data_IF_290092776073
#
_entry.id   IF_290092776073
#
_cell.length_a   1.000
_cell.length_b   1.000
_cell.length_c   1.000
_cell.angle_alpha   90.00
_cell.angle_beta   90.00
_cell.angle_gamma   90.00
#
_symmetry.space_group_name_H-M   'P 1'
#
loop_
_entity.id
_entity.type
_entity.pdbx_description
1 polymer ?
#
# COMPACT_ATOMS: atom_id res chain seq x y z
N UNK A 1 -24.41 33.44 -13.04
CA UNK A 1 -25.23 32.53 -13.15
C UNK A 1 -26.62 32.22 -11.15
N UNK A 2 -27.72 32.43 -11.49
CA UNK A 2 -28.36 32.38 -10.65
C UNK A 2 -29.19 31.40 -10.04
N UNK A 3 -29.65 30.20 -11.08
CA UNK A 3 -30.51 28.76 -10.63
C UNK A 3 -29.08 27.87 -11.34
N UNK A 4 -29.39 26.55 -10.01
CA UNK A 4 -29.27 25.21 -10.23
C UNK A 4 -30.44 24.57 -10.67
N UNK A 5 -30.28 24.06 -11.90
CA UNK A 5 -31.32 22.62 -12.03
C UNK A 5 -30.02 21.41 -11.58
N UNK A 6 -31.20 20.56 -10.97
CA UNK A 6 -30.67 19.25 -11.37
C UNK A 6 -31.85 18.18 -11.91
N UNK A 7 -31.63 17.70 -12.30
CA UNK A 7 -32.51 16.83 -13.72
C UNK A 7 -32.49 15.27 -13.69
N UNK A 8 -33.55 14.29 -13.42
CA UNK A 8 -33.88 13.17 -12.91
C UNK A 8 -33.63 13.04 -14.69
N UNK A 9 -33.19 11.24 -14.64
CA UNK A 9 -32.62 10.96 -16.25
C UNK A 9 -33.93 10.46 -16.78
N UNK A 10 -33.65 10.98 -18.27
CA UNK A 10 -35.08 10.36 -18.75
C UNK A 10 -35.40 8.78 -19.25
N UNK A 11 -34.44 8.43 -19.04
CA UNK A 11 -34.32 6.63 -18.89
C UNK A 11 -35.25 5.99 -17.90
N UNK A 12 -35.09 6.84 -16.86
CA UNK A 12 -35.13 5.94 -15.18
C UNK A 12 -36.99 6.08 -15.25
N UNK A 13 -37.46 5.09 -14.85
CA UNK A 13 -39.01 5.41 -14.25
C UNK A 13 -39.21 6.01 -13.32
N UNK A 14 -38.33 5.67 -12.06
CA UNK A 14 -38.61 6.63 -10.76
C UNK A 14 -37.08 5.67 -9.92
N UNK A 15 -36.92 6.62 -9.19
CA UNK A 15 -35.59 6.49 -8.14
C UNK A 15 -35.46 7.92 -7.03
N UNK A 16 -34.28 7.55 -6.35
CA UNK A 16 -34.36 8.10 -4.87
C UNK A 16 -32.95 8.43 -4.98
N UNK A 17 -32.53 10.18 -4.98
CA UNK A 17 -31.24 10.58 -4.90
C UNK A 17 -30.94 11.50 -3.47
N UNK A 18 -30.27 11.24 -2.73
CA UNK A 18 -29.81 11.92 -1.19
C UNK A 18 -28.95 12.87 -1.35
N UNK A 19 -28.91 13.91 -1.27
CA UNK A 19 -27.89 15.62 -1.63
C UNK A 19 -27.82 15.83 -0.81
N UNK A 20 -26.82 16.41 0.09
CA UNK A 20 -26.04 16.60 0.76
C UNK A 20 -24.97 17.89 0.78
N UNK A 21 -24.52 18.97 1.60
CA UNK A 21 -23.42 19.83 1.42
C UNK A 21 -22.92 20.13 -0.11
N UNK A 22 -24.46 20.87 -0.81
CA UNK A 22 -24.46 21.63 -2.13
C UNK A 22 -23.44 23.49 -2.10
N UNK A 23 -22.24 23.24 -2.24
CA UNK A 23 -21.44 24.64 -2.17
C UNK A 23 -21.42 24.71 -3.72
N UNK A 24 -21.52 26.51 -3.65
CA UNK A 24 -21.63 26.91 -5.16
C UNK A 24 -20.93 28.06 -5.27
N UNK A 25 -19.61 28.00 -6.42
CA UNK A 25 -18.64 29.51 -6.45
C UNK A 25 -17.70 29.03 -5.10
N UNK A 26 -17.32 28.05 -4.83
CA UNK A 26 -16.14 27.60 -3.64
C UNK A 26 -14.85 27.85 -4.55
N UNK A 27 -13.81 28.61 -4.10
CA UNK A 27 -12.26 28.50 -4.02
C UNK A 27 -12.00 27.25 -3.88
N UNK A 28 -11.88 26.01 -4.74
CA UNK A 28 -11.49 25.15 -5.17
C UNK A 28 -9.87 25.36 -6.08
N UNK A 29 -9.17 24.69 -5.49
CA UNK A 29 -7.45 24.55 -5.97
C UNK A 29 -8.56 23.27 -7.13
N UNK A 30 -8.15 23.70 -8.69
CA UNK A 30 -8.71 23.49 -9.76
C UNK A 30 -7.59 21.77 -9.92
N UNK A 31 -6.91 21.73 -9.60
CA UNK A 31 -5.65 20.46 -9.44
C UNK A 31 -6.21 19.85 -8.57
N UNK A 32 -7.13 19.81 -7.86
CA UNK A 32 -7.56 18.77 -6.58
C UNK A 32 -9.26 18.51 -7.06
N UNK A 33 -9.49 19.25 -7.91
CA UNK A 33 -11.04 18.78 -8.62
C UNK A 33 -11.25 17.29 -9.34
N UNK A 34 -12.51 16.78 -8.43
CA UNK A 34 -12.46 15.09 -8.75
C UNK A 34 -13.54 15.40 -9.95
N UNK A 35 -13.65 15.19 -10.92
CA UNK A 35 -14.38 15.21 -12.10
C UNK A 35 -15.11 13.69 -12.36
N UNK A 36 -16.49 13.96 -11.56
CA UNK A 36 -17.23 12.76 -11.63
C UNK A 36 -17.09 11.70 -12.76
N UNK A 37 -17.31 12.11 -13.42
CA UNK A 37 -17.53 11.24 -15.07
C UNK A 37 -15.98 10.77 -15.29
N UNK A 38 -15.13 11.35 -14.71
CA UNK A 38 -13.87 10.57 -15.02
C UNK A 38 -13.60 9.82 -13.96
N UNK A 39 -13.45 10.38 -12.80
CA UNK A 39 -13.78 9.22 -11.95
C UNK A 39 -14.33 7.36 -12.21
N UNK A 40 -15.75 7.70 -12.63
CA UNK A 40 -16.59 6.89 -12.93
C UNK A 40 -16.68 6.20 -13.85
N UNK A 41 -15.00 6.31 -14.79
CA UNK A 41 -14.88 5.77 -15.86
C UNK A 41 -13.38 4.53 -15.12
N UNK A 42 -13.28 5.07 -14.20
CA UNK A 42 -12.40 3.69 -13.57
C UNK A 42 -13.04 2.39 -13.65
N UNK A 43 -12.18 1.38 -14.25
CA UNK A 43 -12.61 -0.16 -14.73
C UNK A 43 -11.47 -0.62 -13.55
N UNK A 44 -11.64 -2.00 -13.49
CA UNK A 44 -10.68 -3.08 -13.56
C UNK A 44 -9.26 -3.44 -14.48
N UNK A 45 -8.12 -3.48 -14.11
CA UNK A 45 -7.04 -3.59 -14.77
C UNK A 45 -6.69 -4.54 -15.43
N UNK A 46 -7.40 -4.14 -16.91
CA UNK A 46 -6.78 -5.47 -17.69
C UNK A 46 -5.61 -6.36 -17.49
N UNK A 47 -5.55 -7.20 -16.87
CA UNK A 47 -3.93 -8.02 -16.90
C UNK A 47 -3.62 -8.76 -18.31
N UNK A 48 -2.49 -8.22 -18.62
CA UNK A 48 -1.51 -9.16 -19.62
C UNK A 48 -0.96 -10.25 -19.13
N UNK A 49 -2.03 -11.29 -19.89
CA UNK A 49 -2.33 -12.63 -19.57
C UNK A 49 -1.61 -13.48 -20.72
N UNK A 50 -0.61 -12.48 -21.85
CA UNK A 50 0.25 -12.84 -22.39
C UNK A 50 1.62 -13.59 -21.73
N UNK A 51 2.18 -12.16 -21.32
CA UNK A 51 3.43 -11.88 -20.38
C UNK A 51 3.42 -12.74 -18.99
N UNK A 52 2.04 -12.62 -18.65
CA UNK A 52 1.46 -13.46 -17.13
C UNK A 52 0.40 -14.06 -16.96
N UNK A 53 0.38 -15.08 -17.75
CA UNK A 53 -0.61 -15.83 -18.06
C UNK A 53 -0.99 -16.81 -16.63
N UNK A 54 -2.24 -16.73 -15.89
CA UNK A 54 -2.71 -17.38 -14.57
C UNK A 54 -1.96 -19.13 -14.54
N UNK A 55 -1.39 -19.68 -13.72
CA UNK A 55 -0.87 -20.71 -13.72
C UNK A 55 -1.47 -21.98 -13.72
N UNK A 56 -1.72 -22.39 -14.43
CA UNK A 56 -2.73 -23.79 -13.79
C UNK A 56 -2.63 -24.88 -12.70
N UNK A 57 -1.23 -24.71 -12.11
CA UNK A 57 -0.78 -25.43 -10.78
C UNK A 57 0.06 -24.38 -10.14
N UNK A 58 -0.01 -24.33 -8.80
CA UNK A 58 0.47 -23.67 -8.04
C UNK A 58 1.97 -24.59 -7.06
N UNK A 59 3.02 -24.57 -6.99
CA UNK A 59 3.92 -25.40 -6.68
C UNK A 59 4.20 -25.19 -5.42
N UNK A 60 4.86 -26.31 -4.83
CA UNK A 60 5.08 -26.50 -3.09
C UNK A 60 5.76 -25.22 -3.16
N UNK A 61 7.18 -24.86 -3.18
CA UNK A 61 7.53 -23.43 -3.29
C UNK A 61 6.98 -22.02 -3.05
N UNK A 62 6.03 -22.03 -4.46
CA UNK A 62 5.73 -20.87 -4.63
C UNK A 62 4.13 -20.82 -3.18
N UNK A 63 3.60 -21.96 -2.67
CA UNK A 63 2.85 -21.92 -1.71
C UNK A 63 3.32 -21.36 -0.16
N UNK A 64 4.80 -22.01 -0.03
CA UNK A 64 5.77 -21.66 1.34
C UNK A 64 6.32 -20.20 0.94
N UNK A 65 6.62 -19.66 -0.42
CA UNK A 65 6.89 -18.57 -0.40
C UNK A 65 5.71 -17.48 -0.03
N UNK A 66 4.27 -17.90 -1.02
CA UNK A 66 3.14 -16.99 -0.19
C UNK A 66 3.08 -17.10 1.23
N UNK A 67 3.07 -17.96 1.83
CA UNK A 67 2.82 -18.12 3.19
C UNK A 67 4.34 -17.17 3.74
N UNK A 68 5.52 -17.45 3.45
CA UNK A 68 6.36 -16.19 4.04
C UNK A 68 5.96 -15.31 3.80
N UNK A 69 5.53 -14.51 3.43
CA UNK A 69 4.87 -12.99 2.37
C UNK A 69 3.73 -12.87 3.28
N UNK A 70 3.07 -13.66 3.18
CA UNK A 70 1.95 -13.62 4.37
C UNK A 70 1.99 -13.18 5.81
N UNK A 71 2.95 -13.53 6.18
CA UNK A 71 3.73 -13.92 7.93
C UNK A 71 2.66 -14.56 8.87
N UNK A 72 2.96 -14.73 9.96
CA UNK A 72 2.33 -15.46 10.64
C UNK A 72 0.44 -15.65 11.34
N UNK A 73 -0.22 -16.13 11.37
CA UNK A 73 -1.84 -15.90 11.45
C UNK A 73 -1.73 -15.12 12.78
N UNK A 74 -1.29 -15.47 13.49
CA UNK A 74 -1.60 -14.97 15.10
C UNK A 74 -0.15 -14.86 15.54
N UNK A 75 -0.20 -13.76 16.66
CA UNK A 75 1.26 -12.85 17.44
C UNK A 75 1.35 -13.77 18.65
N UNK A 76 1.71 -12.81 19.70
CA UNK A 76 2.33 -13.51 21.40
C UNK A 76 0.58 -13.27 22.22
N UNK A 77 -0.26 -13.04 21.42
CA UNK A 77 -1.30 -12.97 22.54
C UNK A 77 -1.21 -11.55 23.11
N UNK A 78 -2.93 -11.06 23.04
CA UNK A 78 -3.02 -9.77 23.64
C UNK A 78 -3.98 -9.74 25.00
N UNK A 79 -4.47 -8.61 25.52
CA UNK A 79 -5.08 -8.44 26.66
C UNK A 79 -6.54 -8.04 26.57
N UNK A 80 -7.53 -8.56 27.55
CA UNK A 80 -8.51 -8.15 27.20
C UNK A 80 -9.22 -7.21 27.44
N UNK A 81 -8.52 -6.29 28.21
CA UNK A 81 -8.24 -4.83 28.56
C UNK A 81 -8.57 -4.01 27.33
N UNK A 82 -7.18 -4.41 26.57
CA UNK A 82 -7.05 -3.51 25.50
C UNK A 82 -8.14 -3.98 23.99
N UNK A 83 -8.64 -5.12 23.96
CA UNK A 83 -9.38 -5.78 23.51
C UNK A 83 -10.75 -4.96 23.12
N UNK A 84 -11.07 -4.80 24.59
CA UNK A 84 -12.37 -3.81 25.47
C UNK A 84 -12.61 -2.07 24.92
N UNK A 85 -11.16 -2.05 25.54
CA UNK A 85 -10.96 -0.54 25.04
C UNK A 85 -11.30 0.15 23.46
N UNK A 86 -10.84 -0.84 22.75
CA UNK A 86 -10.67 -0.68 21.05
C UNK A 86 -11.89 -0.66 20.82
N UNK A 87 -12.58 -1.70 21.12
CA UNK A 87 -13.82 -1.94 20.81
C UNK A 87 -14.85 -0.65 21.29
N UNK A 88 -15.06 -0.45 22.60
CA UNK A 88 -15.26 1.18 23.34
C UNK A 88 -14.93 2.17 22.37
N UNK A 89 -13.44 2.14 21.95
CA UNK A 89 -13.41 3.76 21.41
C UNK A 89 -14.20 3.32 19.69
N UNK A 90 -14.49 2.49 19.18
CA UNK A 90 -14.87 2.08 17.70
C UNK A 90 -16.33 2.34 18.08
N UNK A 91 -17.08 1.62 19.32
CA UNK A 91 -18.73 2.18 19.43
C UNK A 91 -18.75 3.48 19.50
N UNK A 92 -17.77 4.49 20.39
CA UNK A 92 -17.74 5.75 20.56
C UNK A 92 -17.78 6.69 18.85
N UNK A 93 -17.46 6.24 17.60
CA UNK A 93 -17.93 6.50 16.49
C UNK A 93 -18.87 6.60 16.14
N UNK A 94 -20.06 6.25 17.10
CA UNK A 94 -21.59 6.53 16.69
C UNK A 94 -22.01 5.68 15.75
N UNK A 95 -21.34 5.27 14.85
CA UNK A 95 -21.63 4.11 13.71
C UNK A 95 -22.73 3.07 13.77
N UNK A 96 -23.78 3.57 12.92
CA UNK A 96 -24.90 2.40 12.89
C UNK A 96 -25.04 1.65 11.66
N UNK A 97 -25.84 1.21 11.74
CA UNK A 97 -26.03 0.09 10.27
C UNK A 97 -28.21 -0.01 10.57
N UNK A 98 -28.72 0.32 10.19
CA UNK A 98 -30.50 0.04 9.63
C UNK A 98 -30.52 0.18 8.59
N UNK A 99 -31.79 -0.14 8.11
CA UNK A 99 -32.81 -0.41 6.67
C UNK A 99 -32.66 0.88 5.39
N UNK A 100 -31.50 2.17 5.90
CA UNK A 100 -31.32 2.99 5.10
C UNK A 100 -29.69 2.43 4.67
N UNK A 101 -29.19 2.25 5.62
CA UNK A 101 -27.45 1.52 5.51
C UNK A 101 -26.47 1.79 6.56
N UNK A 102 -25.81 2.37 6.28
CA UNK A 102 -24.28 2.50 7.05
C UNK A 102 -24.63 4.07 7.36
N UNK A 103 -24.72 4.89 8.98
CA UNK A 103 -24.54 6.06 8.89
C UNK A 103 -23.53 6.34 10.04
N UNK A 104 -23.02 7.05 10.16
CA UNK A 104 -21.94 7.96 11.06
C UNK A 104 -21.43 9.27 10.60
N UNK A 105 -20.36 9.66 11.69
CA UNK A 105 -19.98 11.40 11.76
C UNK A 105 -19.39 11.07 10.34
N UNK A 106 -19.69 12.14 9.33
CA UNK A 106 -18.76 12.96 8.08
C UNK A 106 -17.25 12.91 8.87
N UNK A 107 -16.54 13.34 8.23
CA UNK A 107 -15.01 13.84 8.36
C UNK A 107 -14.07 14.38 7.15
N UNK A 108 -13.31 15.67 7.20
CA UNK A 108 -12.75 15.99 6.71
C UNK A 108 -11.60 15.15 5.75
N UNK A 109 -10.91 14.21 6.79
CA UNK A 109 -10.03 13.00 6.74
C UNK A 109 -10.23 12.12 7.33
N UNK A 110 -10.24 10.81 6.71
CA UNK A 110 -10.08 9.61 7.39
C UNK A 110 -9.32 9.18 8.39
N UNK A 111 -8.02 10.06 8.55
CA UNK A 111 -6.77 9.72 9.46
C UNK A 111 -7.11 9.06 11.15
N UNK A 112 -8.18 9.65 11.51
CA UNK A 112 -8.29 9.75 12.72
C UNK A 112 -8.83 8.13 12.89
N UNK A 113 -9.80 7.77 12.13
CA UNK A 113 -10.47 6.11 12.16
C UNK A 113 -9.43 5.33 11.65
N UNK A 114 -8.94 6.05 10.48
CA UNK A 114 -7.69 4.71 10.04
C UNK A 114 -6.63 4.63 11.36
N UNK A 115 -6.34 5.03 12.02
CA UNK A 115 -5.70 5.06 13.21
C UNK A 115 -6.03 4.57 13.85
N UNK A 116 -7.58 4.56 14.55
CA UNK A 116 -7.92 3.70 15.44
C UNK A 116 -8.30 1.86 14.60
N UNK A 117 -8.22 2.04 13.47
CA UNK A 117 -8.68 0.68 12.83
C UNK A 117 -7.09 0.11 12.37
N UNK A 118 -5.87 0.87 12.58
CA UNK A 118 -4.30 0.43 12.64
C UNK A 118 -4.48 -0.43 13.63
N UNK A 119 -4.38 -0.19 14.70
CA UNK A 119 -4.74 -0.24 16.34
C UNK A 119 -5.43 -1.51 16.22
N UNK A 120 -6.46 -2.17 15.93
CA UNK A 120 -7.62 -2.76 15.84
C UNK A 120 -6.77 -3.68 15.05
N UNK A 121 -6.15 -3.77 14.00
CA UNK A 121 -5.51 -4.37 13.11
C UNK A 121 -4.57 -4.94 14.16
N UNK A 122 -3.93 -4.47 14.31
CA UNK A 122 -2.60 -5.03 14.94
C UNK A 122 -3.19 -5.69 16.21
N UNK A 123 -4.20 -5.39 16.77
CA UNK A 123 -4.35 -6.22 17.86
C UNK A 123 -5.04 -7.28 17.57
N UNK A 124 -6.14 -7.57 16.59
CA UNK A 124 -6.03 -8.38 16.13
C UNK A 124 -5.44 -9.86 15.73
N UNK A 125 -3.84 -9.14 14.83
CA UNK A 125 -3.08 -10.03 14.73
C UNK A 125 -1.98 -10.65 15.80
N UNK A 126 -2.35 -9.69 16.80
CA UNK A 126 -1.74 -10.50 17.95
C UNK A 126 -2.33 -11.09 18.70
N UNK A 127 -3.81 -11.40 18.64
CA UNK A 127 -4.92 -12.00 19.32
C UNK A 127 -5.06 -13.05 18.83
N UNK A 128 -4.64 -14.49 20.30
CA UNK A 128 -4.76 -15.78 20.04
C UNK A 128 -6.06 -16.26 20.56
N UNK A 129 -7.14 -15.71 21.16
CA UNK A 129 -8.40 -16.23 21.18
C UNK A 129 -9.46 -15.70 20.14
N UNK A 130 -10.07 -17.16 19.91
CA UNK A 130 -11.12 -16.91 18.72
C UNK A 130 -12.20 -15.74 19.18
N UNK A 131 -12.76 -15.66 20.49
CA UNK A 131 -13.63 -14.56 20.92
C UNK A 131 -12.59 -13.57 20.70
N UNK A 132 -11.71 -13.05 20.97
CA UNK A 132 -10.95 -11.79 21.09
C UNK A 132 -11.39 -11.10 19.27
N UNK A 133 -10.78 -12.06 18.66
CA UNK A 133 -10.45 -11.91 17.27
C UNK A 133 -11.97 -11.82 16.67
N UNK A 134 -12.75 -11.96 17.07
CA UNK A 134 -14.01 -11.76 16.34
C UNK A 134 -14.55 -10.21 16.82
N UNK A 135 -14.49 -10.40 17.77
CA UNK A 135 -14.52 -8.94 18.48
C UNK A 135 -14.07 -7.78 17.45
N UNK A 136 -12.73 -8.02 17.51
CA UNK A 136 -11.59 -7.17 16.69
C UNK A 136 -11.88 -6.96 15.03
N UNK A 137 -12.31 -8.17 14.61
CA UNK A 137 -13.13 -8.30 13.41
C UNK A 137 -14.11 -7.37 13.73
N UNK A 138 -15.13 -7.53 14.13
CA UNK A 138 -16.41 -6.71 14.45
C UNK A 138 -16.14 -5.54 14.14
N UNK A 139 -15.25 -4.78 14.95
CA UNK A 139 -14.88 -3.33 15.22
C UNK A 139 -14.49 -3.11 14.07
N UNK A 140 -13.60 -3.57 13.60
CA UNK A 140 -12.91 -3.62 12.22
C UNK A 140 -14.09 -3.07 11.02
N UNK A 141 -14.78 -4.09 10.48
CA UNK A 141 -15.48 -4.20 9.74
C UNK A 141 -16.06 -3.50 9.99
N UNK A 142 -17.12 -2.60 11.02
CA UNK A 142 -17.81 -1.50 11.52
C UNK A 142 -17.22 -0.07 10.78
N UNK A 143 -15.94 0.15 10.80
CA UNK A 143 -15.39 1.45 10.43
C UNK A 143 -14.89 1.05 8.69
N UNK A 144 -15.15 0.05 8.37
CA UNK A 144 -14.18 -0.61 7.32
C UNK A 144 -15.72 -0.25 6.20
N UNK A 145 -16.73 -0.29 7.19
CA UNK A 145 -18.34 -0.07 6.18
C UNK A 145 -18.35 1.01 6.17
N UNK A 146 -18.15 1.98 7.15
CA UNK A 146 -18.52 3.26 6.64
C UNK A 146 -16.94 3.91 6.53
N UNK A 147 -16.49 3.80 6.09
CA UNK A 147 -15.24 4.39 5.31
C UNK A 147 -15.49 4.37 4.19
N UNK A 148 -16.29 3.22 3.42
CA UNK A 148 -16.46 2.50 2.09
C UNK A 148 -17.62 3.50 1.91
N UNK A 149 -18.23 3.59 2.62
CA UNK A 149 -20.07 4.22 2.28
C UNK A 149 -19.54 5.86 2.28
N UNK A 150 -18.45 6.26 3.11
CA UNK A 150 -18.70 7.67 2.52
C UNK A 150 -17.71 8.04 1.66
N UNK A 151 -17.25 6.97 0.44
CA UNK A 151 -16.85 6.96 -0.75
C UNK A 151 -15.60 6.64 -1.13
N UNK A 152 -14.32 6.20 0.14
CA UNK A 152 -13.35 5.33 0.00
C UNK A 152 -13.72 4.22 -1.16
N UNK A 153 -14.00 4.33 -2.34
CA UNK A 153 -14.47 3.22 -3.34
C UNK A 153 -13.48 3.35 -4.27
N UNK A 154 -13.16 2.35 -5.30
CA UNK A 154 -12.40 2.65 -6.65
C UNK A 154 -13.59 3.13 -7.65
N UNK A 155 -13.12 4.50 -8.23
CA UNK A 155 -13.96 5.19 -9.23
C UNK A 155 -14.69 6.43 -8.36
N UNK A 156 -14.62 6.60 -7.42
CA UNK A 156 -15.74 7.36 -5.98
C UNK A 156 -14.66 9.05 -6.81
N UNK A 157 -13.54 9.07 -7.30
CA UNK A 157 -12.80 10.47 -6.99
C UNK A 157 -12.36 10.42 -5.61
N UNK A 158 -12.43 9.63 -4.71
CA UNK A 158 -11.91 9.80 -3.44
C UNK A 158 -10.63 9.42 -3.09
N UNK A 159 -9.36 9.40 -3.67
CA UNK A 159 -7.95 9.15 -3.34
C UNK A 159 -7.24 9.60 -2.91
N UNK A 160 -7.25 8.41 -1.69
CA UNK A 160 -6.35 8.74 -0.26
C UNK A 160 -5.18 7.88 0.20
N UNK A 161 -4.63 8.19 -1.24
CA UNK A 161 -2.75 7.43 -1.40
C UNK A 161 -1.42 7.92 -0.44
N UNK A 162 -0.73 7.36 -1.61
CA UNK A 162 0.50 8.39 -1.07
C UNK A 162 0.84 7.75 0.28
N UNK A 163 1.53 9.43 0.82
CA UNK A 163 1.71 8.86 2.53
C UNK A 163 0.58 9.15 3.30
N UNK A 164 -0.80 9.64 3.08
CA UNK A 164 -1.77 10.28 4.07
C UNK A 164 -2.43 8.55 3.91
N UNK A 165 -2.44 8.11 2.84
CA UNK A 165 -3.60 6.26 2.83
C UNK A 165 -2.61 5.42 3.52
N UNK A 166 -1.33 5.55 3.86
CA UNK A 166 -0.45 4.15 4.84
C UNK A 166 -1.00 3.61 6.03
N UNK A 167 -1.84 4.14 6.73
CA UNK A 167 -2.30 3.58 7.67
C UNK A 167 -3.16 3.19 7.63
N UNK A 168 -4.40 3.60 6.89
CA UNK A 168 -5.46 2.37 6.13
C UNK A 168 -5.04 1.35 5.38
N UNK A 169 -4.44 1.30 4.67
CA UNK A 169 -3.73 0.27 3.64
C UNK A 169 -2.91 -0.50 4.32
N UNK A 170 -2.28 -0.36 5.17
CA UNK A 170 -1.60 -1.22 6.76
C UNK A 170 -2.56 -2.26 7.38
N UNK A 171 -3.72 -1.49 7.92
CA UNK A 171 -4.91 -1.52 8.01
C UNK A 171 -5.61 -2.74 7.65
N UNK A 172 -6.25 -2.25 6.25
CA UNK A 172 -6.73 -3.06 5.60
C UNK A 172 -5.78 -4.75 5.07
N UNK A 173 -4.43 -4.51 5.04
CA UNK A 173 -3.68 -5.81 4.49
C UNK A 173 -3.87 -6.49 5.94
N UNK A 174 -3.31 -6.19 7.21
CA UNK A 174 -3.65 -6.78 8.28
C UNK A 174 -4.73 -7.74 8.50
N UNK A 175 -6.01 -7.27 8.05
CA UNK A 175 -7.56 -7.39 8.10
C UNK A 175 -7.73 -8.49 7.03
N UNK A 176 -7.08 -8.58 6.19
CA UNK A 176 -7.53 -9.56 4.91
C UNK A 176 -8.16 -10.58 4.62
N UNK A 177 -7.70 -11.31 6.01
CA UNK A 177 -8.40 -12.77 5.87
C UNK A 177 -9.67 -12.02 6.59
N UNK A 178 -9.95 -11.80 7.07
CA UNK A 178 -11.58 -11.21 7.86
C UNK A 178 -12.62 -10.34 7.07
N UNK A 179 -11.51 -9.85 6.43
CA UNK A 179 -12.47 -9.17 5.03
C UNK A 179 -12.52 -9.96 3.63
N UNK A 180 -11.79 -11.08 3.63
CA UNK A 180 -12.39 -12.22 2.89
C UNK A 180 -13.18 -12.99 3.22
N UNK A 181 -13.08 -13.55 4.49
CA UNK A 181 -14.31 -14.11 5.34
C UNK A 181 -16.14 -13.03 5.43
N UNK A 182 -15.35 -12.06 5.41
CA UNK A 182 -17.14 -11.16 5.50
C UNK A 182 -17.54 -11.07 4.25
N UNK A 183 -16.45 -10.98 2.92
CA UNK A 183 -17.25 -10.65 1.36
C UNK A 183 -16.37 -9.61 0.99
N UNK A 184 -15.58 -9.04 1.96
CA UNK A 184 -15.33 -7.46 1.50
C UNK A 184 -14.18 -7.11 0.93
N UNK A 185 -13.68 -8.22 0.86
CA UNK A 185 -11.67 -8.07 0.28
C UNK A 185 -11.68 -7.60 -0.85
N UNK A 186 -13.15 -7.50 -1.84
CA UNK A 186 -12.53 -7.32 -3.46
C UNK A 186 -12.99 -6.30 -3.66
N UNK A 187 -13.95 -5.37 -2.58
CA UNK A 187 -14.16 -4.29 -2.82
C UNK A 187 -13.10 -3.43 -2.27
N UNK A 188 -11.66 -3.57 -1.05
CA UNK A 188 -11.14 -3.10 -1.00
C UNK A 188 -9.73 -3.34 -1.96
N UNK A 189 -9.49 -4.22 -2.81
CA UNK A 189 -8.59 -4.36 -3.33
C UNK A 189 -8.89 -3.61 -4.74
N UNK A 190 -9.82 -3.22 -5.10
CA UNK A 190 -10.39 -2.40 -6.37
C UNK A 190 -10.02 -1.27 -5.92
N UNK A 191 -10.08 -0.33 -4.35
CA UNK A 191 -9.83 0.83 -4.37
C UNK A 191 -8.10 0.62 -3.77
N UNK A 192 -7.16 -0.45 -3.96
CA UNK A 192 -5.78 -0.45 -4.00
C UNK A 192 -5.51 -0.30 -5.20
N UNK A 193 -6.05 -0.80 -5.92
CA UNK A 193 -5.97 -0.75 -7.32
C UNK A 193 -6.16 0.91 -8.17
N UNK A 194 -7.04 1.23 -7.85
CA UNK A 194 -7.43 3.08 -7.44
C UNK A 194 -5.80 3.76 -7.30
N UNK A 195 -6.65 3.80 -6.09
CA UNK A 195 -5.26 4.51 -5.20
C UNK A 195 -4.29 4.37 -5.13
N UNK A 196 -3.47 3.24 -5.43
CA UNK A 196 -2.04 3.18 -5.34
C UNK A 196 -1.39 2.45 -7.12
N UNK A 197 -2.59 2.44 -7.86
CA UNK A 197 -2.50 2.36 -9.35
C UNK A 197 -1.59 1.16 -9.45
N UNK A 198 -1.87 -0.28 -8.56
CA UNK A 198 -1.72 -1.21 -8.93
C UNK A 198 -1.52 -2.24 -9.66
N UNK A 199 -2.77 -1.91 -10.76
CA UNK A 199 -2.91 -2.28 -11.85
C UNK A 199 -1.62 -2.10 -12.73
N UNK A 200 -1.26 -0.72 -12.54
CA UNK A 200 0.37 -0.85 -13.46
C UNK A 200 1.50 -1.21 -13.73
N UNK A 201 1.77 -2.72 -12.20
CA UNK A 201 2.44 -3.89 -12.56
C UNK A 201 2.21 -4.96 -13.73
N UNK A 202 1.66 -4.64 -14.39
CA UNK A 202 0.91 -4.98 -15.92
C UNK A 202 1.52 -4.47 -17.24
N UNK A 203 1.80 -2.95 -16.63
CA UNK A 203 1.85 -2.15 -18.06
C UNK A 203 3.26 -2.59 -18.71
N UNK A 204 2.62 -2.14 -20.07
CA UNK A 204 4.09 -1.96 -20.81
C UNK A 204 4.92 -1.45 -20.80
N UNK A 205 4.41 -0.08 -20.66
CA UNK A 205 5.43 1.52 -20.37
C UNK A 205 6.13 1.19 -19.03
N UNK A 206 7.02 2.04 -19.20
CA UNK A 206 8.18 2.21 -17.98
C UNK A 206 7.58 2.01 -16.90
N UNK A 207 7.91 1.49 -15.82
CA UNK A 207 7.37 1.53 -14.79
C UNK A 207 7.97 3.17 -14.06
N UNK A 208 7.12 3.43 -12.66
CA UNK A 208 8.09 4.69 -12.44
C UNK A 208 9.14 4.23 -11.58
N UNK A 209 10.16 4.75 -11.30
CA UNK A 209 11.65 4.93 -10.41
C UNK A 209 11.42 6.47 -10.34
N UNK A 210 11.49 6.51 -8.58
CA UNK A 210 11.66 7.49 -7.84
C UNK A 210 12.13 6.82 -6.10
N UNK A 211 11.94 7.77 -5.66
CA UNK A 211 12.59 7.27 -4.01
C UNK A 211 11.23 7.41 -3.28
N UNK A 212 10.00 8.13 -3.60
CA UNK A 212 8.73 7.96 -2.73
C UNK A 212 8.28 6.48 -3.76
N UNK A 213 8.13 6.43 -5.12
CA UNK A 213 7.46 5.39 -5.22
C UNK A 213 8.40 4.23 -4.80
N UNK A 214 9.55 4.03 -4.37
CA UNK A 214 9.94 3.01 -3.84
C UNK A 214 9.61 2.78 -2.38
N UNK A 215 9.83 3.71 -1.89
CA UNK A 215 9.13 4.10 -0.07
C UNK A 215 7.65 3.68 0.24
N UNK A 216 6.90 4.03 -0.70
CA UNK A 216 5.39 4.15 -0.53
C UNK A 216 4.83 3.16 -1.37
N UNK A 217 4.53 3.47 -2.65
CA UNK A 217 3.93 2.76 -3.87
C UNK A 217 4.31 1.17 -3.95
N UNK A 218 5.18 1.06 -4.33
CA UNK A 218 6.08 -0.85 -3.63
C UNK A 218 5.67 -1.49 -3.37
N UNK A 219 5.37 -0.85 -1.63
CA UNK A 219 4.67 -1.78 -0.98
C UNK A 219 3.50 -1.96 -0.86
N UNK A 220 2.51 -1.07 -1.38
CA UNK A 220 1.10 -1.13 -1.69
C UNK A 220 0.53 -1.76 -2.69
N UNK A 221 1.47 -2.05 -4.09
CA UNK A 221 1.71 -2.95 -4.76
C UNK A 221 1.38 -4.29 -4.54
N UNK A 222 2.55 -4.52 -3.08
CA UNK A 222 3.14 -5.66 -2.84
C UNK A 222 1.87 -6.61 -2.06
N UNK A 223 1.18 -5.50 -1.30
CA UNK A 223 0.15 -5.83 -0.40
C UNK A 223 -1.20 -6.23 -1.75
N UNK A 224 -1.55 -6.03 -2.80
CA UNK A 224 -2.15 -5.87 -4.04
C UNK A 224 -2.27 -7.09 -4.41
N UNK A 225 -0.90 -7.80 -4.29
CA UNK A 225 -0.25 -9.46 -4.92
C UNK A 225 -0.79 -9.92 -3.99
N UNK A 226 -0.75 -10.16 -2.89
CA UNK A 226 -0.98 -10.78 -1.85
C UNK A 226 -2.23 -10.71 -1.24
N UNK A 227 -3.21 -9.89 -1.78
CA UNK A 227 -4.38 -9.79 -1.11
C UNK A 227 -5.18 -10.66 -2.55
N UNK A 228 -4.64 -11.24 -3.81
CA UNK A 228 -5.10 -11.59 -4.74
C UNK A 228 -6.50 -12.90 -4.00
N UNK A 229 -7.48 -13.34 -4.94
CA UNK A 229 -8.86 -13.98 -4.34
C UNK A 229 -8.36 -15.59 -4.12
N UNK A 230 -7.13 -16.33 -5.16
CA UNK A 230 -6.54 -17.17 -4.72
C UNK A 230 -5.31 -17.36 -4.75
N UNK A 231 -4.11 -18.63 -4.51
CA UNK A 231 -2.83 -18.79 -4.67
C UNK A 231 -2.44 -18.28 -6.06
N UNK A 232 -3.59 -19.18 -7.07
CA UNK A 232 -2.42 -18.80 -8.63
C UNK A 232 -2.73 -17.32 -9.49
N UNK A 233 -3.87 -17.08 -8.74
CA UNK A 233 -3.53 -15.33 -8.64
C UNK A 233 -2.78 -14.96 -8.53
N UNK A 234 -2.15 -15.16 -6.91
CA UNK A 234 -1.20 -14.45 -6.27
C UNK A 234 0.11 -14.93 -6.82
N UNK A 235 0.82 -16.04 -7.89
CA UNK A 235 1.67 -16.09 -7.86
C UNK A 235 1.46 -15.90 -9.38
N UNK A 236 0.61 -15.34 -10.01
CA UNK A 236 0.31 -14.43 -11.34
C UNK A 236 1.01 -12.74 -11.21
N UNK A 237 0.07 -12.54 -10.18
CA UNK A 237 0.53 -10.99 -9.57
C UNK A 237 1.86 -10.87 -9.24
N UNK A 238 2.48 -11.95 -8.35
CA UNK A 238 3.55 -11.75 -7.47
C UNK A 238 4.88 -11.96 -8.97
N UNK A 239 4.59 -12.38 -9.61
CA UNK A 239 5.59 -12.52 -10.85
C UNK A 239 5.59 -11.37 -11.69
N UNK A 240 4.55 -10.92 -11.97
CA UNK A 240 4.28 -9.64 -12.43
C UNK A 240 4.62 -8.91 -12.07
N UNK A 241 4.82 -8.44 -10.50
CA UNK A 241 4.96 -7.31 -9.53
C UNK A 241 6.90 -7.69 -9.56
N UNK A 242 7.29 -8.60 -9.67
CA UNK A 242 8.86 -8.79 -9.59
C UNK A 242 9.43 -8.46 -10.75
N UNK A 243 8.43 -8.43 -12.06
CA UNK A 243 9.00 -8.44 -13.38
C UNK A 243 9.27 -6.64 -13.69
N UNK A 244 8.27 -6.17 -13.15
CA UNK A 244 7.86 -4.41 -13.09
C UNK A 244 9.10 -4.00 -12.13
N UNK A 245 9.20 -4.44 -10.73
CA UNK A 245 10.41 -3.85 -9.78
C UNK A 245 11.51 -4.00 -10.21
N UNK A 246 12.04 -5.62 -11.17
CA UNK A 246 13.05 -5.06 -11.68
C UNK A 246 13.99 -3.96 -12.84
N UNK A 247 12.21 -4.18 -13.88
CA UNK A 247 12.26 -3.04 -14.57
C UNK A 247 12.45 -1.97 -14.65
N UNK A 248 11.93 -1.49 -13.24
CA UNK A 248 11.78 -0.36 -12.25
C UNK A 248 13.33 0.37 -11.63
N UNK A 249 13.82 -0.80 -11.29
CA UNK A 249 15.27 -0.68 -10.89
C UNK A 249 16.61 -0.71 -12.15
N UNK A 250 16.05 -1.34 -13.26
CA UNK A 250 17.39 -1.62 -13.99
C UNK A 250 17.29 -0.49 -15.07
N UNK A 251 15.96 0.11 -15.41
CA UNK A 251 16.24 1.15 -16.28
C UNK A 251 16.99 1.65 -16.40
N UNK A 252 17.00 2.43 -17.86
CA UNK A 252 18.53 4.09 -18.02
C UNK A 252 17.53 5.24 -16.76
N UNK A 253 16.81 5.45 -16.62
CA UNK A 253 16.25 6.58 -16.19
C UNK A 253 15.51 6.00 -14.42
N UNK A 254 16.26 4.33 -14.21
CA UNK A 254 16.03 4.40 -12.79
C UNK A 254 16.70 5.24 -11.72
N UNK A 255 15.69 5.73 -10.79
CA UNK A 255 16.29 6.33 -9.40
C UNK A 255 17.71 5.42 -9.01
N UNK A 256 17.89 4.63 -9.01
CA UNK A 256 19.32 4.19 -8.81
C UNK A 256 20.13 3.78 -9.64
N UNK A 257 21.29 4.23 -9.45
CA UNK A 257 22.08 4.47 -10.71
C UNK A 257 23.27 3.32 -10.99
N UNK A 258 23.87 3.36 -12.11
CA UNK A 258 24.81 2.22 -11.95
C UNK A 258 26.16 2.47 -11.40
N UNK A 259 26.06 3.18 -10.60
CA UNK A 259 27.19 3.69 -9.40
C UNK A 259 27.17 4.16 -7.82
N UNK A 260 25.97 3.60 -7.98
CA UNK A 260 24.96 3.63 -6.36
C UNK A 260 24.89 5.22 -6.11
N UNK A 261 24.87 6.14 -6.68
CA UNK A 261 23.96 7.07 -6.26
C UNK A 261 22.34 6.87 -6.54
N UNK A 262 21.57 7.42 -5.95
CA UNK A 262 20.48 7.82 -5.88
C UNK A 262 19.20 8.87 -6.23
N UNK A 263 18.54 9.06 -6.82
CA UNK A 263 17.80 10.25 -7.41
C UNK A 263 16.41 10.49 -7.20
N UNK A 264 15.88 11.68 -6.73
CA UNK A 264 15.24 12.16 -6.47
C UNK A 264 15.22 13.82 -7.38
N UNK A 265 13.95 14.45 -7.72
CA UNK A 265 14.10 16.02 -7.58
C UNK A 265 15.12 16.49 -8.98
N UNK A 266 15.46 15.46 -9.60
CA UNK A 266 15.99 15.33 -10.66
C UNK A 266 17.76 15.41 -10.16
N UNK A 267 18.12 15.05 -9.25
CA UNK A 267 19.58 14.69 -9.13
C UNK A 267 19.67 13.85 -7.87
N UNK A 268 21.27 13.84 -7.80
CA UNK A 268 21.69 13.04 -6.58
C UNK A 268 20.53 13.55 -5.50
N UNK A 269 19.97 12.73 -4.45
CA UNK A 269 19.23 13.08 -3.39
C UNK A 269 19.43 12.46 -2.06
N UNK A 270 20.54 12.43 -1.86
CA UNK A 270 20.88 11.54 -0.75
C UNK A 270 19.89 11.35 0.45
N UNK A 271 19.18 12.34 0.76
CA UNK A 271 18.26 12.80 2.13
C UNK A 271 16.92 11.65 1.59
N UNK A 272 16.61 12.08 0.46
CA UNK A 272 15.31 10.92 0.15
C UNK A 272 15.50 9.21 0.49
N UNK A 273 16.98 8.96 0.13
CA UNK A 273 17.88 7.67 0.09
C UNK A 273 17.32 7.22 1.38
N UNK A 274 17.66 8.18 2.73
CA UNK A 274 17.87 7.82 3.77
C UNK A 274 16.86 7.64 4.06
N UNK A 275 15.21 7.96 4.18
CA UNK A 275 14.41 7.71 4.68
C UNK A 275 13.67 6.42 4.04
N UNK A 276 13.81 6.63 2.58
CA UNK A 276 13.23 5.38 1.43
C UNK A 276 13.62 4.25 1.25
N UNK A 277 14.62 4.27 1.64
CA UNK A 277 15.52 2.82 0.70
C UNK A 277 15.67 1.66 1.74
N UNK A 278 15.47 2.25 3.69
CA UNK A 278 14.79 1.07 4.26
C UNK A 278 13.46 0.17 3.73
N UNK A 279 12.36 1.43 3.29
CA UNK A 279 11.23 0.30 2.73
C UNK A 279 11.56 -0.23 1.84
N UNK A 280 12.11 -0.10 0.53
CA UNK A 280 12.62 -0.84 -0.66
C UNK A 280 13.51 -2.27 0.32
N UNK A 281 14.47 -2.70 0.68
CA UNK A 281 15.26 -3.02 1.33
C UNK A 281 14.48 -3.95 1.99
N UNK A 282 13.19 -3.58 2.69
CA UNK A 282 12.63 -4.61 3.43
C UNK A 282 11.49 -5.48 1.97
N UNK A 283 11.33 -4.84 1.14
CA UNK A 283 10.52 -5.41 0.32
C UNK A 283 11.59 -6.37 -0.53
N UNK A 284 13.09 -6.24 -0.75
CA UNK A 284 13.71 -7.08 -1.34
C UNK A 284 13.94 -8.40 -0.18
N UNK A 285 13.94 -7.73 0.96
CA UNK A 285 14.31 -8.64 2.31
C UNK A 285 13.50 -10.08 2.45
N UNK A 286 11.86 -9.44 2.02
CA UNK A 286 10.81 -10.24 2.03
C UNK A 286 11.04 -11.41 0.71
N UNK A 287 11.22 -11.03 -0.13
CA UNK A 287 11.19 -11.49 -1.68
C UNK A 287 12.29 -12.51 -1.39
N UNK A 288 13.50 -12.44 -0.32
CA UNK A 288 14.34 -13.03 -0.97
C UNK A 288 14.89 -14.43 -0.75
N UNK A 289 14.01 -15.30 0.16
CA UNK A 289 13.86 -16.38 0.19
C UNK A 289 12.62 -17.22 -0.10
N UNK A 290 11.83 -16.50 -1.68
CA UNK A 290 11.15 -16.48 -1.86
C UNK A 290 11.13 -17.12 -3.82
N UNK A 291 10.17 -17.84 -4.46
CA UNK A 291 10.29 -17.75 -5.44
C UNK A 291 10.19 -16.47 -6.25
N UNK A 292 10.18 -15.29 -5.69
CA UNK A 292 9.60 -14.08 -6.09
C UNK A 292 10.87 -13.42 -5.76
N UNK A 293 12.24 -13.76 -5.86
CA UNK A 293 13.63 -13.18 -4.95
C UNK A 293 13.72 -12.17 -6.51
N UNK A 294 14.35 -11.16 -6.61
CA UNK A 294 14.70 -10.35 -7.20
C UNK A 294 16.03 -11.06 -8.10
N UNK A 295 16.12 -10.97 -9.37
CA UNK A 295 17.71 -11.43 -10.48
C UNK A 295 18.92 -10.58 -9.58
N UNK A 296 20.06 -11.44 -10.04
CA UNK A 296 21.07 -10.96 -9.28
C UNK A 296 21.36 -9.63 -9.74
N UNK A 297 21.20 -9.05 -10.77
CA UNK A 297 21.72 -7.16 -11.32
C UNK A 297 20.53 -6.66 -10.44
N UNK A 298 19.32 -7.21 -10.54
CA UNK A 298 18.52 -5.99 -9.73
C UNK A 298 18.56 -5.98 -8.49
N UNK A 299 19.21 -7.20 -7.82
CA UNK A 299 19.30 -7.20 -6.31
C UNK A 299 20.70 -6.42 -5.56
N UNK A 300 22.08 -6.94 -6.91
CA UNK A 300 22.94 -5.71 -6.99
C UNK A 300 23.49 -4.78 -7.08
N UNK A 301 21.69 -3.88 -8.02
CA UNK A 301 22.08 -2.80 -8.48
C UNK A 301 21.37 -1.91 -6.63
N UNK A 302 20.37 -2.74 -6.02
CA UNK A 302 19.66 -2.05 -5.08
C UNK A 302 21.16 -1.96 -3.90
N UNK A 303 21.64 -3.28 -3.27
CA UNK A 303 23.14 -3.50 -2.92
C UNK A 303 23.91 -2.55 -3.05
N UNK A 304 24.08 -1.93 -4.09
CA UNK A 304 25.30 -0.74 -4.54
C UNK A 304 24.56 0.47 -4.26
N UNK A 305 22.85 0.81 -3.94
CA UNK A 305 22.85 1.91 -3.67
C UNK A 305 22.98 2.57 -2.37
N UNK A 306 22.55 1.16 -1.69
CA UNK A 306 23.03 1.00 -0.17
C UNK A 306 24.16 1.18 0.65
N UNK A 307 24.96 0.36 0.02
CA UNK A 307 26.63 0.87 0.42
C UNK A 307 27.07 2.10 0.30
N UNK A 308 27.05 2.59 -1.27
CA UNK A 308 27.22 3.64 -1.56
C UNK A 308 27.26 5.06 -0.93
N UNK A 309 25.55 4.55 0.37
CA UNK A 309 24.88 6.09 1.15
C UNK A 309 26.15 5.42 2.82
N UNK A 310 26.82 4.45 2.87
CA UNK A 310 27.48 4.22 3.71
C UNK A 310 29.03 5.45 3.36
N UNK A 311 29.02 5.27 2.12
CA UNK A 311 30.39 5.67 1.64
C UNK A 311 30.90 7.32 2.05
N UNK A 312 29.04 7.61 1.51
CA UNK A 312 29.18 8.92 1.05
C UNK A 312 29.15 9.73 2.60
N UNK A 313 28.66 9.07 3.64
CA UNK A 313 28.81 9.36 5.32
C UNK A 313 29.79 9.07 6.27
N UNK A 314 29.91 9.90 6.93
CA UNK A 314 30.76 9.83 8.07
C UNK A 314 30.44 9.03 9.44
N UNK A 315 30.32 8.17 9.38
CA UNK A 315 29.18 6.87 10.62
C UNK A 315 28.17 7.12 9.79
N UNK A 316 26.92 8.00 10.65
CA UNK A 316 25.60 8.04 10.27
C UNK A 316 25.92 9.36 10.11
N UNK A 317 26.88 10.11 10.18
CA UNK A 317 25.99 11.59 9.64
C UNK A 317 26.62 12.08 8.01
N UNK A 318 25.50 12.89 7.48
CA UNK A 318 25.04 13.41 6.04
C UNK A 318 26.14 14.39 5.99
N UNK A 319 26.63 14.67 4.82
CA UNK A 319 27.47 16.04 4.66
C UNK A 319 26.60 16.59 4.18
N UNK A 320 27.22 17.94 5.07
CA UNK A 320 25.99 19.53 4.23
C UNK A 320 26.28 19.44 2.94
N UNK A 321 26.92 18.80 2.22
CA UNK A 321 26.15 19.26 0.60
C UNK A 321 25.74 17.84 -0.23
N UNK A 322 25.30 17.31 0.87
CA UNK A 322 24.42 15.77 0.28
C UNK A 322 23.17 16.23 1.27
N UNK A 323 22.59 16.90 2.50
CA UNK A 323 21.66 17.68 3.02
C UNK A 323 20.24 17.78 1.88
N UNK A 324 20.92 19.06 1.04
CA UNK A 324 19.89 19.05 0.26
C UNK A 324 19.02 20.13 0.88
N UNK A 325 17.78 20.07 0.78
CA UNK A 325 16.54 21.21 1.21
C UNK A 325 16.88 21.26 2.68
N UNK A 326 17.22 20.50 3.48
CA UNK A 326 17.66 20.37 4.76
C UNK A 326 19.24 20.77 5.74
N UNK A 327 19.60 21.40 5.29
CA UNK A 327 20.96 21.98 5.56
C UNK A 327 20.64 22.11 7.60
N UNK A 328 21.93 21.40 8.09
CA UNK A 328 21.62 21.46 9.59
C UNK A 328 20.62 20.40 10.37
N UNK A 329 19.55 19.73 8.83
CA UNK A 329 18.61 19.41 9.61
C UNK A 329 18.84 17.95 10.34
N UNK A 330 19.82 17.36 10.73
CA UNK A 330 20.47 16.46 11.50
C UNK A 330 19.83 14.89 10.46
N UNK A 331 20.08 15.13 9.51
CA UNK A 331 19.67 13.73 8.37
C UNK A 331 21.24 13.00 8.84
N UNK A 332 20.42 11.35 8.99
CA UNK A 332 21.34 10.63 9.18
C UNK A 332 20.66 9.00 8.31
N UNK A 333 21.88 8.58 8.20
CA UNK A 333 21.68 6.84 7.18
C UNK A 333 21.27 5.89 8.51
N UNK A 334 20.06 5.59 7.71
CA UNK A 334 19.39 4.32 9.22
C UNK A 334 20.01 3.21 8.73
N UNK A 335 21.00 2.47 9.41
CA UNK A 335 21.70 1.35 9.66
C UNK A 335 20.98 0.43 9.11
N UNK A 336 19.48 0.27 9.19
CA UNK A 336 18.39 -0.91 8.84
C UNK A 336 18.47 -1.25 8.06
N UNK A 337 19.04 -0.07 6.40
CA UNK A 337 18.51 -0.91 5.47
C UNK A 337 20.08 -2.08 4.83
N UNK A 338 20.98 -1.43 5.70
CA UNK A 338 22.24 -2.31 5.62
C UNK A 338 21.93 -3.75 6.31
N UNK A 339 21.38 -3.69 7.57
CA UNK A 339 21.16 -4.93 8.33
C UNK A 339 19.41 -5.79 7.45
N UNK A 340 18.84 -5.42 6.55
CA UNK A 340 17.80 -6.30 5.86
C UNK A 340 18.43 -6.93 4.56
N UNK A 341 19.49 -5.78 3.98
CA UNK A 341 20.47 -6.21 2.74
C UNK A 341 20.93 -7.63 3.11
N UNK A 342 21.83 -7.44 4.23
CA UNK A 342 22.71 -8.27 4.34
C UNK A 342 21.51 -9.76 5.21
N UNK A 343 20.26 -9.76 5.32
CA UNK A 343 19.59 -10.87 5.57
C UNK A 343 18.82 -11.21 4.14
N UNK A 344 18.96 -10.31 3.13
CA UNK A 344 18.45 -10.90 1.86
C UNK A 344 19.43 -11.74 1.25
N UNK A 345 20.97 -11.78 1.65
CA UNK A 345 21.78 -12.90 1.12
C UNK A 345 22.50 -12.17 0.00
N UNK A 346 23.07 -12.83 -0.23
CA UNK A 346 24.52 -12.17 -1.65
C UNK A 346 23.42 -12.51 -3.09
N UNK A 347 23.52 -11.36 -3.77
CA UNK A 347 22.84 -11.04 -4.62
C UNK A 347 22.72 -11.92 -5.53
N UNK A 348 23.38 -13.20 -6.04
CA UNK A 348 23.44 -14.35 -6.59
C UNK A 348 22.64 -15.65 -6.04
N UNK A 349 22.34 -15.23 -4.83
CA UNK A 349 21.13 -16.03 -3.88
C UNK A 349 22.38 -17.31 -3.41
N UNK A 350 23.69 -17.35 -3.38
CA UNK A 350 24.29 -17.95 -3.07
C UNK A 350 24.85 -18.50 -1.39
N UNK A 351 24.75 -17.53 -0.88
CA UNK A 351 24.77 -16.65 0.28
C UNK A 351 23.39 -16.78 1.18
N UNK A 352 23.18 -17.29 2.26
CA UNK A 352 21.98 -16.38 3.32
C UNK A 352 22.42 -15.00 3.74
N UNK A 353 23.21 -14.65 4.28
CA UNK A 353 23.87 -13.54 4.30
C UNK A 353 24.38 -12.99 3.43
N UNK A 354 24.58 -11.68 3.01
CA UNK A 354 25.62 -10.74 2.24
C UNK A 354 26.61 -10.49 3.10
N UNK A 355 28.22 -10.51 2.89
CA UNK A 355 29.23 -9.96 3.99
C UNK A 355 29.31 -8.47 3.58
#
# INVERSE_FOLDING_TARGET
VDNIRIAAPTNAAKGTVFLDRIEYNTLTDYRMQVIPEQAAQWRHPVLDERRFPKPEAVSEAERAGIRALLGPDAGAGTSETRVRELCEQVKALGIVRDEHGVRGPTFESPAAMANLALQVAHTYRASREPAQRRQLAEAFLTVEDHLFDQGMQAGSGFVWGGYAGRTWADAVYLMRDALAQAGRLVRQLDYFLYNYSAGRIFAEADPPSNMDFYGIDVRYQLYSCLMQPDAAERVRWLRAFKAMLERSILQPTSALKVDGSTFHHGGHYFAYACYQMPGLCAIVQKLSETPFRLNAEAHERVRRAVLAQRIFCNQRDVPLSLSGRHPFGGSTVNPWALDLLARSGTPDGRQPLDP
#
